data_IF_017632123834
#
_entry.id   IF_017632123834
#
_cell.length_a   1.000
_cell.length_b   1.000
_cell.length_c   1.000
_cell.angle_alpha   90.00
_cell.angle_beta   90.00
_cell.angle_gamma   90.00
#
_symmetry.space_group_name_H-M   'P 1'
#
loop_
_entity.id
_entity.type
_entity.pdbx_description
1 polymer ?
#
# COMPACT_ATOMS: atom_id res chain seq x y z
N UNK A 1 -26.13 -20.80 24.92
CA UNK A 1 -25.89 -21.11 23.78
C UNK A 1 -25.08 -19.36 23.34
N UNK A 2 -24.27 -19.66 23.49
CA UNK A 2 -22.96 -18.13 23.54
C UNK A 2 -22.47 -17.74 22.46
N UNK A 3 -22.91 -17.09 21.73
CA UNK A 3 -22.99 -16.46 20.05
C UNK A 3 -21.09 -16.21 20.25
N UNK A 4 -20.40 -16.48 19.82
CA UNK A 4 -18.80 -15.96 19.62
C UNK A 4 -19.08 -15.52 17.67
N UNK A 5 -19.30 -14.26 17.66
CA UNK A 5 -19.34 -13.44 16.47
C UNK A 5 -18.07 -13.24 16.24
N UNK A 6 -17.74 -13.70 15.01
CA UNK A 6 -16.33 -13.68 14.54
C UNK A 6 -15.76 -12.54 14.44
N UNK A 7 -15.08 -12.03 15.09
CA UNK A 7 -14.17 -10.94 15.62
C UNK A 7 -13.02 -10.62 14.64
N UNK A 8 -13.00 -12.25 13.98
CA UNK A 8 -11.97 -12.13 12.25
C UNK A 8 -12.41 -11.18 11.47
N UNK A 9 -13.89 -10.99 11.35
CA UNK A 9 -14.41 -10.38 9.99
C UNK A 9 -14.01 -8.24 10.34
N UNK A 10 -14.27 -8.28 10.99
CA UNK A 10 -13.28 -7.03 11.97
C UNK A 10 -11.90 -6.62 12.51
N UNK A 11 -11.34 -7.92 12.04
CA UNK A 11 -10.18 -7.36 12.01
C UNK A 11 -9.45 -7.11 10.35
N UNK A 12 -10.17 -7.51 9.74
CA UNK A 12 -10.07 -7.71 8.44
C UNK A 12 -9.79 -6.53 7.57
N UNK A 13 -11.32 -5.55 8.28
CA UNK A 13 -12.02 -4.30 7.39
C UNK A 13 -10.55 -3.03 8.02
N UNK A 14 -10.18 -3.29 9.06
CA UNK A 14 -9.40 -2.26 9.28
C UNK A 14 -8.01 -1.89 8.76
N UNK A 15 -7.25 -2.62 8.37
CA UNK A 15 -5.63 -2.75 7.95
C UNK A 15 -5.33 -2.70 6.21
N UNK A 16 -6.52 -2.37 5.67
CA UNK A 16 -6.49 -2.30 4.11
C UNK A 16 -5.73 -1.00 3.61
N UNK A 17 -6.26 0.23 4.01
CA UNK A 17 -5.74 1.59 3.31
C UNK A 17 -5.09 2.63 4.29
N UNK A 18 -4.47 3.72 4.14
CA UNK A 18 -3.89 4.55 4.94
C UNK A 18 -4.18 5.83 3.78
N UNK A 19 -5.12 6.78 4.25
CA UNK A 19 -5.01 8.28 3.51
C UNK A 19 -3.93 8.79 3.73
N UNK A 20 -2.84 9.36 2.77
CA UNK A 20 -2.34 10.43 3.22
C UNK A 20 -2.21 11.55 2.36
N UNK A 21 -1.82 12.83 2.56
CA UNK A 21 -2.43 14.63 1.69
C UNK A 21 -0.90 14.73 1.52
N UNK A 22 -0.05 14.91 0.27
CA UNK A 22 0.87 15.63 0.18
C UNK A 22 0.71 17.11 0.22
N UNK A 23 2.14 17.53 -0.03
CA UNK A 23 2.16 19.39 0.17
C UNK A 23 1.36 19.41 -0.95
N UNK A 24 1.30 19.42 -1.95
CA UNK A 24 0.05 19.99 -3.26
C UNK A 24 -1.18 19.85 -2.81
N UNK A 25 -1.68 19.68 -1.81
CA UNK A 25 -3.27 18.84 -1.11
C UNK A 25 -3.78 18.25 -2.00
N UNK A 26 -3.19 17.23 -2.54
CA UNK A 26 -3.57 15.64 -3.45
C UNK A 26 -3.77 15.03 -2.13
N UNK A 27 -4.70 14.16 -1.97
CA UNK A 27 -5.23 13.06 -1.05
C UNK A 27 -4.85 11.52 -1.87
N UNK A 28 -3.96 11.17 -1.56
CA UNK A 28 -3.60 9.32 -1.64
C UNK A 28 -4.05 8.55 -1.09
N UNK A 29 -4.20 7.59 -1.29
CA UNK A 29 -4.98 6.73 -0.52
C UNK A 29 -4.00 5.52 -1.15
N UNK A 30 -3.42 4.65 -0.15
CA UNK A 30 -2.20 3.89 0.32
C UNK A 30 -2.98 2.28 0.44
N UNK A 31 -2.51 1.21 -0.59
CA UNK A 31 -2.69 0.17 -0.07
C UNK A 31 -1.77 -1.24 -0.22
N UNK A 32 -1.95 -1.61 0.99
CA UNK A 32 -0.97 -3.20 0.51
C UNK A 32 -1.86 -3.84 0.31
N UNK A 33 -0.95 -5.29 -0.79
CA UNK A 33 -1.60 -6.11 -1.62
C UNK A 33 -0.47 -7.06 -0.85
N UNK A 34 -0.89 -8.07 -0.54
CA UNK A 34 -0.59 -9.29 -0.37
C UNK A 34 -0.15 -10.61 -1.06
N UNK A 35 0.59 -11.11 -0.93
CA UNK A 35 0.48 -12.72 -1.35
C UNK A 35 -0.82 -13.59 -1.82
N UNK A 36 -0.88 -13.88 -2.85
CA UNK A 36 -2.39 -14.16 -3.55
C UNK A 36 -2.74 -13.51 -3.58
N UNK A 37 -3.34 -11.88 -3.67
CA UNK A 37 -4.13 -10.93 -3.58
C UNK A 37 -4.15 -10.37 -5.25
N UNK A 38 -5.55 -9.69 -5.33
CA UNK A 38 -5.80 -9.25 -6.76
C UNK A 38 -4.91 -7.95 -7.12
N UNK A 39 -4.58 -7.45 -8.19
CA UNK A 39 -3.91 -6.49 -8.10
C UNK A 39 -4.20 -5.50 -9.59
N UNK A 40 -3.77 -4.29 -10.12
CA UNK A 40 -3.31 -3.65 -11.66
C UNK A 40 -4.96 -3.87 -11.84
N UNK A 41 -4.93 -3.17 -13.34
CA UNK A 41 -5.93 -2.94 -14.36
C UNK A 41 -7.13 -3.63 -13.93
N UNK A 42 -7.99 -3.62 -13.60
CA UNK A 42 -9.59 -4.61 -13.86
C UNK A 42 -8.80 -6.19 -12.65
N UNK A 43 -7.85 -5.57 -11.62
CA UNK A 43 -7.59 -6.70 -10.31
C UNK A 43 -7.42 -7.85 -10.91
N UNK A 44 -6.87 -7.95 -12.95
CA UNK A 44 -6.75 -8.71 -13.71
C UNK A 44 -5.14 -9.89 -12.94
N UNK A 45 -4.02 -8.67 -12.26
CA UNK A 45 -2.92 -9.61 -11.37
C UNK A 45 -3.11 -10.28 -10.38
N UNK A 46 -2.23 -11.29 -10.29
CA UNK A 46 -2.30 -11.72 -8.42
C UNK A 46 -0.92 -11.60 -8.11
N UNK A 47 -0.66 -11.17 -6.52
CA UNK A 47 0.70 -10.92 -6.52
C UNK A 47 1.03 -12.46 -5.77
N UNK A 48 2.33 -13.43 -6.42
CA UNK A 48 2.93 -14.29 -5.43
C UNK A 48 3.58 -14.07 -4.67
N UNK A 49 4.69 -13.50 -4.92
CA UNK A 49 5.85 -13.25 -4.08
C UNK A 49 5.69 -12.88 -2.84
N UNK A 50 6.56 -13.00 -1.59
CA UNK A 50 5.96 -12.91 -0.27
C UNK A 50 6.60 -11.70 0.47
N UNK A 51 7.49 -10.66 -0.45
CA UNK A 51 7.38 -9.86 0.03
C UNK A 51 6.31 -8.60 -0.25
N UNK A 52 5.01 -8.38 0.31
CA UNK A 52 3.73 -7.54 0.16
C UNK A 52 4.43 -6.16 -0.97
N UNK A 53 3.21 -5.86 -1.57
CA UNK A 53 3.23 -4.65 -2.27
C UNK A 53 2.51 -3.46 -1.55
N UNK A 54 3.03 -2.37 -1.51
CA UNK A 54 2.55 -0.98 -1.37
C UNK A 54 2.07 -0.22 -2.64
N UNK A 55 0.79 -0.20 -2.86
CA UNK A 55 0.41 1.09 -4.02
C UNK A 55 -0.44 2.39 -3.60
N UNK A 56 0.41 3.14 -4.65
CA UNK A 56 -0.30 4.65 -4.35
C UNK A 56 -1.38 5.11 -5.44
N UNK A 57 -2.34 5.71 -4.54
CA UNK A 57 -3.90 6.08 -5.73
C UNK A 57 -3.87 7.35 -5.69
N UNK A 58 -4.15 8.52 -6.34
CA UNK A 58 -4.64 9.67 -6.29
C UNK A 58 -6.06 9.52 -6.21
N UNK A 59 -6.64 9.94 -5.01
CA UNK A 59 -8.01 9.73 -4.69
C UNK A 59 -8.90 10.29 -5.75
N UNK A 60 -8.22 11.87 -6.29
CA UNK A 60 -9.32 13.00 -7.09
C UNK A 60 -10.10 12.24 -8.29
N UNK A 61 -9.55 10.82 -8.42
CA UNK A 61 -10.04 10.37 -10.30
C UNK A 61 -10.32 8.88 -9.88
N UNK A 62 -11.39 8.88 -9.43
CA UNK A 62 -12.30 7.28 -9.27
C UNK A 62 -11.97 6.25 -10.57
N UNK A 63 -10.75 6.46 -10.55
CA UNK A 63 -10.58 5.20 -12.22
C UNK A 63 -10.11 3.36 -11.76
N UNK A 64 -9.45 3.10 -10.24
CA UNK A 64 -9.60 1.97 -10.01
C UNK A 64 -10.63 1.42 -8.41
N UNK A 65 -10.98 0.34 -8.47
CA UNK A 65 -11.01 -0.28 -7.23
C UNK A 65 -10.40 -1.90 -7.44
N UNK A 66 -10.25 -1.92 -5.72
CA UNK A 66 -10.29 -3.34 -5.08
C UNK A 66 -11.16 -5.08 -5.64
N UNK A 67 -11.07 -5.87 -5.30
CA UNK A 67 -11.54 -6.37 -5.65
C UNK A 67 -13.06 -6.82 -5.02
N UNK A 68 -12.99 -5.90 -3.49
CA UNK A 68 -13.99 -5.96 -3.17
C UNK A 68 -15.47 -4.52 -3.97
N UNK A 69 -14.58 -4.26 -4.56
CA UNK A 69 -15.10 -2.45 -5.37
C UNK A 69 -15.22 -1.54 -4.55
N UNK A 70 -14.14 -1.93 -3.82
CA UNK A 70 -14.12 -0.19 -3.23
C UNK A 70 -13.02 0.45 -3.79
N UNK A 71 -13.57 2.03 -4.03
CA UNK A 71 -13.21 3.67 -5.14
C UNK A 71 -11.61 3.19 -4.02
N UNK A 72 -10.86 2.80 -5.10
CA UNK A 72 -9.24 3.73 -4.60
C UNK A 72 -8.58 4.70 -4.94
N UNK A 73 -9.09 4.93 -6.33
CA UNK A 73 -8.88 6.75 -7.10
C UNK A 73 -7.81 6.16 -8.84
N UNK A 74 -6.94 6.76 -9.14
CA UNK A 74 -5.92 6.63 -10.06
C UNK A 74 -4.81 5.76 -9.53
N UNK A 75 -4.73 4.45 -9.97
CA UNK A 75 -3.14 4.26 -9.63
C UNK A 75 -1.96 4.77 -10.65
N UNK A 76 -1.43 5.74 -9.53
CA UNK A 76 0.10 6.46 -9.67
C UNK A 76 1.33 5.15 -9.85
N UNK A 77 1.77 4.48 -8.74
CA UNK A 77 3.07 3.59 -8.42
C UNK A 77 2.76 2.61 -7.50
N UNK A 78 3.77 1.82 -7.75
CA UNK A 78 3.58 0.80 -6.48
C UNK A 78 4.98 0.17 -6.30
N UNK A 79 5.99 -0.26 -5.23
CA UNK A 79 6.72 -0.92 -4.57
C UNK A 79 6.36 -1.86 -3.70
N UNK A 80 7.95 -2.65 -3.45
CA UNK A 80 7.98 -3.44 -2.28
C UNK A 80 7.47 -2.99 -0.61
N UNK A 81 6.95 -3.43 -0.35
CA UNK A 81 6.27 -2.89 1.52
C UNK A 81 8.29 -3.02 1.81
N UNK A 82 8.90 -3.89 1.24
CA UNK A 82 10.55 -4.13 2.05
C UNK A 82 11.43 -2.99 1.53
N UNK A 83 11.14 -2.01 0.34
CA UNK A 83 11.63 -0.85 -0.37
C UNK A 83 10.88 -0.14 0.29
N UNK A 84 9.56 0.37 0.93
CA UNK A 84 9.46 1.36 1.00
C UNK A 84 9.57 1.53 2.92
N UNK A 85 9.70 0.64 3.65
CA UNK A 85 9.95 0.38 4.96
C UNK A 85 11.29 0.54 5.36
N UNK A 86 12.44 -0.03 4.02
CA UNK A 86 13.22 0.48 4.70
C UNK A 86 14.27 1.81 4.08
N UNK A 87 13.64 2.14 3.37
CA UNK A 87 13.93 4.02 2.72
C UNK A 87 13.79 4.83 3.48
N UNK A 88 14.62 6.01 3.08
CA UNK A 88 14.24 7.24 4.36
C UNK A 88 13.69 8.51 3.13
N UNK A 89 13.14 9.45 3.94
CA UNK A 89 13.09 10.49 3.01
C UNK A 89 11.50 10.36 2.32
N UNK A 90 11.40 11.55 1.91
CA UNK A 90 9.93 11.44 0.55
C UNK A 90 10.23 10.82 -0.84
N UNK A 91 8.70 10.54 -1.31
CA UNK A 91 8.96 9.27 -2.70
C UNK A 91 8.28 10.36 -3.54
N UNK A 92 9.04 10.43 -4.46
CA UNK A 92 8.46 11.18 -6.13
C UNK A 92 7.95 9.57 -6.86
N UNK A 93 6.45 9.16 -6.74
CA UNK A 93 5.74 8.55 -7.52
C UNK A 93 5.99 8.38 -8.76
N UNK A 94 6.26 9.78 -9.98
CA UNK A 94 5.90 9.78 -10.96
C UNK A 94 7.10 11.39 -11.19
N UNK A 95 8.42 11.23 -11.93
CA UNK A 95 9.51 12.20 -12.27
C UNK A 95 8.76 13.33 -13.26
N UNK A 96 7.44 13.05 -13.75
CA UNK A 96 7.18 13.97 -14.74
C UNK A 96 5.59 14.77 -14.64
N UNK A 97 5.28 14.38 -12.79
CA UNK A 97 4.33 15.16 -12.11
C UNK A 97 4.60 15.44 -10.89
N UNK A 98 4.63 16.69 -10.22
CA UNK A 98 5.13 17.65 -9.13
C UNK A 98 4.28 17.01 -8.67
N UNK A 99 3.04 17.38 -8.51
CA UNK A 99 2.12 17.10 -7.48
C UNK A 99 1.65 15.21 -7.06
N UNK A 100 2.26 14.57 -7.86
CA UNK A 100 2.51 13.10 -7.44
C UNK A 100 3.38 12.57 -6.39
N UNK A 101 4.23 13.86 -6.07
CA UNK A 101 5.43 13.18 -4.70
C UNK A 101 4.68 13.37 -3.55
N UNK A 102 5.32 12.44 -2.52
CA UNK A 102 5.11 12.71 -0.94
C UNK A 102 5.88 12.65 -0.26
N UNK A 103 5.86 13.87 0.74
CA UNK A 103 6.30 14.57 1.83
C UNK A 103 7.46 13.61 2.31
N UNK A 104 8.50 13.66 3.21
CA UNK A 104 9.06 12.78 4.03
C UNK A 104 8.18 12.59 5.29
N UNK A 105 7.86 13.48 5.56
CA UNK A 105 6.77 13.62 6.87
C UNK A 105 5.91 12.22 6.48
N UNK A 106 5.49 12.38 5.14
CA UNK A 106 4.13 11.96 5.11
C UNK A 106 4.05 10.12 4.55
N UNK A 107 5.45 10.59 3.96
CA UNK A 107 5.99 8.91 4.00
C UNK A 107 6.09 8.19 5.43
N UNK A 108 6.89 8.90 6.36
CA UNK A 108 7.30 8.69 7.44
C UNK A 108 5.82 8.12 8.23
N UNK A 109 4.43 8.55 8.05
CA UNK A 109 3.28 8.07 8.10
C UNK A 109 3.00 6.69 7.49
N UNK A 110 3.41 6.57 6.55
CA UNK A 110 3.34 5.05 5.50
C UNK A 110 4.15 4.16 6.24
N UNK A 111 5.03 4.08 6.51
CA UNK A 111 6.12 3.18 7.30
C UNK A 111 5.55 3.19 8.75
N UNK A 112 5.52 4.20 9.59
CA UNK A 112 4.70 3.89 10.58
C UNK A 112 3.63 3.01 10.81
N UNK A 113 2.47 3.21 9.87
CA UNK A 113 1.46 2.86 9.37
C UNK A 113 1.73 1.50 8.75
N UNK A 114 2.80 0.26 8.07
CA UNK A 114 3.38 -0.33 8.01
C UNK A 114 3.97 -1.79 9.18
N UNK A 115 4.49 -0.64 9.93
CA UNK A 115 5.16 -1.08 11.45
C UNK A 115 4.10 -1.73 11.86
N UNK A 116 3.20 -0.24 12.53
CA UNK A 116 1.70 -1.20 13.52
C UNK A 116 0.90 -1.79 12.93
N UNK A 117 1.25 -2.34 11.69
CA UNK A 117 0.21 -3.53 10.90
C UNK A 117 0.94 -4.94 10.96
N UNK A 118 2.39 -4.70 11.19
CA UNK A 118 3.06 -6.00 11.71
C UNK A 118 3.34 -6.33 9.91
N UNK A 119 3.24 -5.18 8.73
CA UNK A 119 3.33 -6.01 7.35
C UNK A 119 4.85 -6.30 7.18
N UNK A 120 4.79 -7.62 6.86
CA UNK A 120 5.71 -8.27 6.83
C UNK A 120 6.84 -7.58 5.74
N UNK A 121 8.05 -7.42 5.76
CA UNK A 121 9.11 -6.93 5.33
C UNK A 121 9.93 -7.95 5.03
N UNK A 122 10.41 -8.57 3.89
CA UNK A 122 11.72 -9.46 3.41
C UNK A 122 12.69 -8.51 3.32
N UNK A 123 13.79 -8.95 4.67
CA UNK A 123 15.27 -8.84 4.33
C UNK A 123 15.62 -9.85 3.08
N UNK A 124 16.10 -9.06 2.23
CA UNK A 124 16.94 -9.86 1.12
C UNK A 124 18.21 -10.55 1.75
N UNK A 125 18.37 -11.79 1.84
CA UNK A 125 18.77 -12.77 2.59
C UNK A 125 20.53 -12.26 1.65
N UNK A 126 20.91 -11.60 1.90
CA UNK A 126 22.24 -11.28 1.86
C UNK A 126 23.25 -12.67 2.18
N UNK A 127 23.70 -12.98 0.95
CA UNK A 127 24.64 -14.27 1.08
C UNK A 127 23.69 -15.67 0.85
N UNK A 128 23.65 -15.72 -0.71
CA UNK A 128 23.88 -16.94 -1.62
C UNK A 128 25.18 -16.50 -2.48
N UNK A 129 26.47 -17.06 -1.05
CA UNK A 129 27.80 -17.58 -2.13
C UNK A 129 27.28 -18.17 -3.28
N UNK A 130 27.74 -18.13 -4.71
CA UNK A 130 27.88 -18.95 -5.06
C UNK A 130 28.89 -19.53 -5.30
#
# INVERSE_FOLDING_TARGET
MLYWQDNTIKAKEFVMFLSVKNEFEVPFKVRVVYPGERYGRDNCLVHEDMDPLVEFYDERYPFCTDPEGVVLGQFVSRYFASTIANATGGLQLDGAIAEWGVSSTDMDKVREWLEANSVPVWEDDVDMEW
#
